data_IF_859522787305
#
_entry.id   IF_859522787305
#
_cell.length_a   1.000
_cell.length_b   1.000
_cell.length_c   1.000
_cell.angle_alpha   90.00
_cell.angle_beta   90.00
_cell.angle_gamma   90.00
#
_symmetry.space_group_name_H-M   'P 1'
#
loop_
_entity.id
_entity.type
_entity.pdbx_description
1 polymer ?
#
# COMPACT_ATOMS: atom_id res chain seq x y z
N UNK A 1 -27.32 13.94 -25.51
CA UNK A 1 -27.49 13.78 -24.38
C UNK A 1 -26.74 14.74 -23.57
N UNK A 2 -27.33 15.41 -22.54
CA UNK A 2 -26.53 16.13 -21.81
C UNK A 2 -25.93 15.19 -20.33
N UNK A 3 -24.80 15.14 -20.32
CA UNK A 3 -23.57 14.60 -19.82
C UNK A 3 -24.29 14.32 -17.73
N UNK A 4 -25.22 13.80 -17.15
CA UNK A 4 -25.07 14.33 -15.72
C UNK A 4 -24.29 15.13 -14.78
N UNK A 5 -22.96 14.42 -15.30
CA UNK A 5 -21.93 14.61 -14.47
C UNK A 5 -21.67 15.98 -14.89
N UNK A 6 -21.86 16.62 -15.71
CA UNK A 6 -21.19 18.16 -15.86
C UNK A 6 -22.08 18.76 -14.85
N UNK A 7 -23.30 18.43 -14.19
CA UNK A 7 -23.79 19.53 -13.12
C UNK A 7 -24.33 18.87 -11.77
N UNK A 8 -22.92 17.58 -11.64
CA UNK A 8 -23.33 17.47 -9.77
C UNK A 8 -22.23 17.92 -9.24
N UNK A 9 -21.94 19.22 -8.74
CA UNK A 9 -21.12 20.03 -8.01
C UNK A 9 -19.91 18.46 -7.07
N UNK A 10 -21.11 17.87 -6.29
CA UNK A 10 -20.84 16.73 -5.56
C UNK A 10 -19.87 15.58 -5.86
N UNK A 11 -19.62 15.40 -7.43
CA UNK A 11 -18.63 14.60 -8.08
C UNK A 11 -17.57 15.50 -8.20
N UNK A 12 -16.94 16.73 -8.06
CA UNK A 12 -15.98 17.48 -7.79
C UNK A 12 -14.96 17.23 -6.91
N UNK A 13 -15.49 17.10 -5.73
CA UNK A 13 -14.98 17.27 -4.54
C UNK A 13 -14.65 15.54 -3.65
N UNK A 14 -13.52 15.48 -2.82
CA UNK A 14 -13.35 14.25 -2.17
C UNK A 14 -13.39 14.39 -0.45
N UNK A 15 -14.29 13.75 -0.22
CA UNK A 15 -15.00 13.39 1.35
C UNK A 15 -13.94 12.13 1.67
N UNK A 16 -12.98 12.43 2.83
CA UNK A 16 -12.19 11.14 3.95
C UNK A 16 -12.91 11.12 5.22
N UNK A 17 -13.91 11.91 5.38
CA UNK A 17 -14.32 11.72 6.71
C UNK A 17 -14.69 10.43 7.17
N UNK A 18 -14.99 9.43 6.62
CA UNK A 18 -15.33 8.01 6.99
C UNK A 18 -14.14 6.96 6.56
N UNK A 19 -12.58 7.60 6.17
CA UNK A 19 -11.96 6.85 5.58
C UNK A 19 -11.49 6.08 7.09
N UNK A 20 -11.43 4.42 6.57
CA UNK A 20 -10.41 3.92 7.54
C UNK A 20 -9.23 4.51 8.57
N UNK A 21 -8.93 4.61 9.31
CA UNK A 21 -7.35 4.93 10.01
C UNK A 21 -6.33 4.63 9.88
N UNK A 22 -6.14 3.08 9.27
CA UNK A 22 -5.28 2.98 8.50
C UNK A 22 -4.37 3.49 7.23
N UNK A 23 -5.71 4.24 6.53
CA UNK A 23 -5.55 4.76 5.08
C UNK A 23 -5.18 6.37 5.63
N UNK A 24 -5.46 6.47 6.57
CA UNK A 24 -5.19 8.56 6.62
C UNK A 24 -4.34 8.88 6.68
N UNK A 25 -4.35 9.92 5.22
CA UNK A 25 -3.25 10.97 5.40
C UNK A 25 -2.32 10.56 3.75
N UNK A 26 -2.59 8.66 3.66
CA UNK A 26 -1.90 8.15 2.49
C UNK A 26 -2.66 7.61 1.19
N UNK A 27 -3.96 8.64 1.55
CA UNK A 27 -4.84 8.39 -0.14
C UNK A 27 -5.02 9.45 -0.75
N UNK A 28 -4.35 9.49 -2.06
CA UNK A 28 -4.45 11.26 -2.36
C UNK A 28 -5.67 10.98 -3.67
N UNK A 29 -6.57 11.59 -4.10
CA UNK A 29 -7.08 11.39 -5.91
C UNK A 29 -7.16 12.78 -5.85
N UNK A 30 -8.04 12.50 -7.63
CA UNK A 30 -7.79 13.41 -8.33
C UNK A 30 -9.15 14.64 -8.83
N UNK A 31 -9.16 15.19 -8.36
CA UNK A 31 -10.51 15.74 -8.93
C UNK A 31 -10.70 16.84 -9.59
N UNK A 32 -9.62 17.29 -10.01
CA UNK A 32 -9.43 18.07 -11.61
C UNK A 32 -9.63 16.79 -12.77
N UNK A 33 -9.19 15.64 -12.34
CA UNK A 33 -9.49 14.47 -13.78
C UNK A 33 -10.56 13.72 -13.69
N UNK A 34 -11.61 13.83 -12.76
CA UNK A 34 -12.80 13.51 -12.40
C UNK A 34 -13.94 13.53 -13.87
N UNK A 35 -13.87 14.95 -14.32
CA UNK A 35 -14.84 15.32 -15.52
C UNK A 35 -14.32 15.21 -16.93
N UNK A 36 -12.66 13.90 -16.88
CA UNK A 36 -12.19 13.16 -17.73
C UNK A 36 -12.27 12.56 -17.65
N UNK A 37 -13.09 11.76 -16.60
CA UNK A 37 -13.62 10.03 -16.33
C UNK A 37 -12.13 9.57 -15.30
N UNK A 38 -11.08 9.94 -15.15
CA UNK A 38 -10.21 9.09 -14.10
C UNK A 38 -10.51 9.63 -12.37
N UNK A 39 -10.71 8.35 -12.27
CA UNK A 39 -11.72 8.09 -10.65
C UNK A 39 -10.71 7.60 -9.90
N UNK A 40 -9.20 7.85 -10.62
CA UNK A 40 -8.16 6.55 -9.38
C UNK A 40 -7.92 7.25 -8.28
N UNK A 41 -6.62 6.38 -7.38
CA UNK A 41 -6.79 7.11 -6.75
C UNK A 41 -5.28 6.91 -6.32
N UNK A 42 -4.14 7.39 -5.25
CA UNK A 42 -2.86 7.16 -5.05
C UNK A 42 -2.66 6.52 -3.73
N UNK A 43 -2.25 5.73 -3.38
CA UNK A 43 -2.00 5.29 -2.14
C UNK A 43 -0.67 5.25 -2.09
N UNK A 44 0.18 6.28 -1.02
CA UNK A 44 1.14 6.26 -0.32
C UNK A 44 1.59 5.35 0.67
N UNK A 45 3.22 5.39 1.10
CA UNK A 45 3.35 4.55 1.71
C UNK A 45 3.40 2.94 2.25
N UNK A 46 3.32 2.57 0.99
CA UNK A 46 2.60 0.79 0.80
C UNK A 46 3.15 0.42 2.08
N UNK A 47 2.51 -0.83 2.27
CA UNK A 47 2.93 -1.38 3.35
C UNK A 47 2.55 -2.97 2.87
N UNK A 48 3.02 -4.06 3.44
CA UNK A 48 2.89 -5.37 3.02
C UNK A 48 1.60 -5.85 3.15
N UNK A 49 1.38 -4.93 4.78
CA UNK A 49 -0.61 -5.17 4.64
C UNK A 49 -1.56 -4.80 4.07
N UNK A 50 -0.68 -3.92 3.67
CA UNK A 50 -1.78 -3.01 2.15
C UNK A 50 -2.39 -4.49 0.89
N UNK A 51 -1.62 -5.45 0.67
CA UNK A 51 -2.25 -6.08 0.06
C UNK A 51 -3.20 -6.60 -0.12
N UNK A 52 -4.12 -7.18 -0.97
CA UNK A 52 -4.89 -8.02 -1.03
C UNK A 52 -6.04 -7.37 -2.12
N UNK A 53 -7.35 -7.34 -2.15
CA UNK A 53 -8.34 -7.23 -3.34
C UNK A 53 -9.20 -5.80 -3.25
N UNK A 54 -8.79 -5.30 -3.61
CA UNK A 54 -9.90 -4.18 -4.00
C UNK A 54 -10.69 -3.87 -4.78
N UNK A 55 -12.08 -3.35 -3.94
CA UNK A 55 -13.02 -2.87 -4.99
C UNK A 55 -13.49 -1.58 -5.24
N UNK A 56 -13.43 -1.19 -6.49
CA UNK A 56 -14.49 0.01 -6.64
C UNK A 56 -15.64 0.06 -7.19
N UNK A 57 -16.62 0.74 -6.74
CA UNK A 57 -18.14 0.81 -6.77
C UNK A 57 -18.28 2.68 -6.97
N UNK A 58 -19.36 2.39 -7.95
CA UNK A 58 -19.77 3.74 -8.47
C UNK A 58 -20.99 3.21 -8.97
N UNK A 59 -22.40 3.09 -8.37
CA UNK A 59 -23.21 3.12 -9.10
C UNK A 59 -24.13 3.81 -9.87
N UNK A 60 -23.33 5.14 -9.72
CA UNK A 60 -24.27 6.28 -11.26
C UNK A 60 -24.14 5.60 -12.70
N UNK A 61 -22.33 4.86 -12.41
CA UNK A 61 -22.16 4.96 -14.36
C UNK A 61 -22.16 3.12 -14.50
N UNK A 62 -22.72 2.30 -12.81
CA UNK A 62 -23.00 0.95 -12.93
C UNK A 62 -21.16 0.22 -13.30
N UNK A 63 -20.15 0.82 -12.25
CA UNK A 63 -19.04 0.34 -12.49
C UNK A 63 -18.80 -0.57 -11.32
N UNK A 64 -18.64 -1.79 -11.34
CA UNK A 64 -18.29 -2.56 -9.75
C UNK A 64 -16.72 -3.14 -10.26
N UNK A 65 -15.93 -3.13 -10.06
CA UNK A 65 -14.82 -3.30 -10.38
C UNK A 65 -13.91 -3.73 -9.20
N UNK A 66 -12.89 -5.19 -9.53
CA UNK A 66 -12.06 -5.59 -8.27
C UNK A 66 -10.99 -5.67 -9.23
N UNK A 67 -10.01 -5.38 -8.03
CA UNK A 67 -8.47 -5.78 -8.44
C UNK A 67 -7.46 -6.39 -7.44
N UNK A 68 -6.51 -6.95 -7.63
CA UNK A 68 -5.74 -7.38 -6.45
C UNK A 68 -4.03 -6.86 -6.68
N UNK A 69 -4.17 -5.87 -5.30
CA UNK A 69 -2.95 -4.96 -5.10
C UNK A 69 -1.53 -6.61 -3.89
N UNK A 70 -0.54 -6.79 -5.23
CA UNK A 70 0.35 -7.48 -4.83
C UNK A 70 1.35 -6.40 -4.24
N UNK A 71 1.86 -6.62 -3.17
CA UNK A 71 2.95 -6.16 -3.11
C UNK A 71 3.77 -6.67 -2.38
N UNK A 72 5.51 -6.24 -2.63
CA UNK A 72 6.65 -7.56 -2.84
C UNK A 72 7.64 -6.12 -1.84
N UNK A 73 8.51 -7.31 -1.12
CA UNK A 73 9.53 -6.24 -0.47
C UNK A 73 10.87 -5.64 -1.59
N UNK A 74 11.22 -4.88 -1.33
CA UNK A 74 12.16 -4.19 -2.54
C UNK A 74 13.37 -5.33 -1.98
N UNK A 75 13.35 -5.92 -3.12
CA UNK A 75 14.78 -7.27 -2.82
C UNK A 75 15.94 -5.91 -2.97
N UNK A 76 16.81 -5.39 -2.04
CA UNK A 76 18.28 -4.83 -2.26
C UNK A 76 19.31 -5.76 -2.82
N UNK A 77 19.08 -5.14 -4.10
CA UNK A 77 20.34 -5.35 -5.34
C UNK A 77 21.28 -5.08 -4.40
N UNK A 78 22.30 -5.84 -3.78
CA UNK A 78 23.17 -6.83 -3.54
C UNK A 78 24.74 -6.02 -4.11
N UNK A 79 24.95 -4.57 -3.99
CA UNK A 79 26.20 -4.34 -4.79
C UNK A 79 26.80 -4.36 -4.22
N UNK A 80 27.49 -6.06 -4.30
CA UNK A 80 28.88 -6.22 -3.90
C UNK A 80 30.02 -6.31 -5.17
N UNK A 81 29.15 -6.95 -6.09
CA UNK A 81 30.21 -6.89 -7.66
C UNK A 81 30.94 -5.73 -7.91
N UNK A 82 31.74 -5.39 -7.04
CA UNK A 82 33.14 -4.26 -7.73
C UNK A 82 33.50 -2.81 -7.12
N UNK A 83 34.10 -3.34 -6.12
CA UNK A 83 35.70 -2.85 -5.20
C UNK A 83 35.94 -3.59 -4.50
N UNK A 84 37.18 -3.42 -4.30
CA UNK A 84 37.79 -4.51 -3.56
C UNK A 84 38.16 -4.36 -2.36
N UNK A 85 38.92 -5.39 -1.65
CA UNK A 85 39.20 -5.27 -0.46
C UNK A 85 39.28 -4.61 0.81
N UNK A 86 38.14 -4.36 1.48
CA UNK A 86 37.62 -3.71 2.69
C UNK A 86 37.13 -4.63 3.45
N UNK A 87 37.64 -5.26 4.65
CA UNK A 87 36.61 -5.68 5.75
C UNK A 87 35.49 -5.10 6.42
N UNK A 88 34.61 -5.26 6.09
CA UNK A 88 33.37 -4.63 7.19
C UNK A 88 31.95 -5.76 7.69
N UNK A 89 32.52 -5.52 8.87
CA UNK A 89 30.74 -6.58 9.56
C UNK A 89 29.87 -6.24 9.27
N UNK A 90 29.17 -6.39 8.38
CA UNK A 90 27.66 -5.61 8.34
C UNK A 90 27.00 -7.35 8.93
N UNK A 91 27.07 -7.00 10.71
CA UNK A 91 25.59 -8.11 10.77
C UNK A 91 24.77 -8.12 10.68
N UNK A 92 23.81 -8.93 9.50
CA UNK A 92 22.59 -9.39 9.24
C UNK A 92 21.70 -9.44 10.25
N UNK A 93 20.36 -8.53 10.90
CA UNK A 93 20.46 -9.72 12.14
C UNK A 93 18.89 -10.05 11.82
N UNK A 94 18.55 -10.47 10.36
CA UNK A 94 17.79 -11.58 10.27
C UNK A 94 17.59 -12.91 11.07
N UNK A 95 18.73 -13.27 11.42
CA UNK A 95 18.74 -14.73 12.11
C UNK A 95 18.87 -14.74 13.46
N UNK A 96 19.05 -13.65 14.22
CA UNK A 96 18.99 -13.37 15.41
C UNK A 96 17.56 -13.52 15.77
N UNK A 97 16.77 -13.39 15.55
CA UNK A 97 15.10 -12.96 15.71
C UNK A 97 15.01 -14.16 15.65
N UNK A 98 15.29 -15.29 14.80
CA UNK A 98 14.62 -17.40 14.77
C UNK A 98 15.07 -17.62 16.41
N UNK A 99 16.64 -17.22 17.04
CA UNK A 99 16.86 -17.88 18.19
C UNK A 99 16.77 -17.73 19.63
N UNK A 100 15.63 -16.01 19.72
CA UNK A 100 15.59 -15.99 21.14
C UNK A 100 13.96 -16.59 21.29
N UNK A 101 13.28 -16.79 20.12
CA UNK A 101 11.92 -17.81 20.68
C UNK A 101 11.92 -19.04 20.89
N UNK A 102 13.22 -19.45 20.58
CA UNK A 102 13.65 -21.06 21.08
C UNK A 102 13.75 -21.33 22.39
N UNK A 103 14.50 -20.22 22.91
CA UNK A 103 15.33 -20.06 24.67
C UNK A 103 14.29 -19.96 25.37
N UNK A 104 13.06 -19.23 25.12
CA UNK A 104 11.79 -18.87 25.68
C UNK A 104 10.93 -20.22 26.28
N UNK A 105 10.95 -21.16 25.05
CA UNK A 105 10.22 -22.44 25.70
C UNK A 105 10.92 -23.15 26.91
N UNK A 106 12.00 -23.36 26.71
CA UNK A 106 12.46 -24.13 27.61
C UNK A 106 12.28 -23.56 29.31
N UNK A 107 11.81 -22.18 29.54
CA UNK A 107 12.09 -21.74 30.92
C UNK A 107 10.73 -22.24 31.69
N UNK A 108 9.33 -22.17 30.32
CA UNK A 108 8.18 -22.36 30.70
C UNK A 108 7.77 -23.60 31.32
N UNK A 109 8.60 -24.72 31.25
CA UNK A 109 8.10 -26.17 31.92
C UNK A 109 9.31 -26.59 32.46
N UNK A 110 9.48 -26.74 33.85
CA UNK A 110 10.13 -27.45 34.70
C UNK A 110 9.98 -28.72 34.74
#
# INVERSE_FOLDING_TARGET
>A
MSNRYASDKTILSVSLENQEVVYSGRVDSFPEEYMKGNFSIKLRDVKLSDAGTYSCFMPQVGVHTKLDLIVKERESSDWSDRAGNGDVRGRSNSVLLLFTSLLGFIVLHP
#
